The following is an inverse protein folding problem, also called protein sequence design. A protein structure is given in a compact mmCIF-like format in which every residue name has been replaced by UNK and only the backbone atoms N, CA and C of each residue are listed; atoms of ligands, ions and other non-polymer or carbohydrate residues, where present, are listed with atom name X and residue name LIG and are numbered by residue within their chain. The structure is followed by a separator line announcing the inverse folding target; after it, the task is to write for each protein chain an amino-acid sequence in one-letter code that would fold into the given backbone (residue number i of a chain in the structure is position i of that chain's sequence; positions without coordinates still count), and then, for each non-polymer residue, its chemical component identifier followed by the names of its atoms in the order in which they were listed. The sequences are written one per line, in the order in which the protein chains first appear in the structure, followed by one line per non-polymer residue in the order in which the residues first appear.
data_IF_073821793515
#
_entry.id   IF_073821793515
#
_cell.length_a   1.000
_cell.length_b   1.000
_cell.length_c   1.000
_cell.angle_alpha   90.00
_cell.angle_beta   90.00
_cell.angle_gamma   90.00
#
_symmetry.space_group_name_H-M   'P 1'
#
loop_
_entity.id
_entity.type
_entity.pdbx_description
1 polymer ?
#
# COMPACT_ATOMS: atom_id res chain seq x y z
N UNK A 1 1.46 -60.58 21.17
CA UNK A 1 2.90 -59.64 21.17
C UNK A 1 1.93 -58.52 20.55
N UNK A 2 2.73 -57.37 20.93
CA UNK A 2 1.97 -55.66 20.53
C UNK A 2 2.07 -55.53 19.58
N UNK A 3 1.76 -54.71 18.37
CA UNK A 3 2.59 -53.38 17.88
C UNK A 3 1.87 -52.37 17.50
N UNK A 4 2.48 -51.42 17.88
CA UNK A 4 1.96 -49.85 18.41
C UNK A 4 1.06 -49.12 16.58
N UNK A 5 0.64 -48.72 16.87
CA UNK A 5 0.22 -47.79 15.07
C UNK A 5 1.05 -46.74 15.59
N UNK A 6 2.08 -46.00 14.62
CA UNK A 6 3.06 -45.11 14.38
C UNK A 6 1.98 -43.74 14.18
N UNK A 7 2.06 -43.26 15.14
CA UNK A 7 1.35 -41.45 14.71
C UNK A 7 2.50 -41.47 13.49
N UNK A 8 2.08 -41.13 12.53
CA UNK A 8 2.92 -40.21 11.15
C UNK A 8 2.46 -38.42 11.65
N UNK A 9 3.38 -38.20 12.35
CA UNK A 9 3.15 -36.62 12.47
C UNK A 9 3.70 -35.97 11.27
N UNK A 10 2.35 -35.41 10.12
CA UNK A 10 2.48 -34.72 9.02
C UNK A 10 3.18 -33.49 9.90
N UNK A 11 4.60 -33.20 9.38
CA UNK A 11 5.13 -31.66 9.77
C UNK A 11 4.51 -30.62 8.46
N UNK A 12 3.75 -29.89 8.59
CA UNK A 12 3.07 -28.76 7.69
C UNK A 12 4.31 -27.86 7.57
N UNK A 13 5.09 -27.96 6.27
CA UNK A 13 5.88 -26.79 5.73
C UNK A 13 4.71 -25.83 5.60
N UNK A 14 4.55 -24.60 6.52
CA UNK A 14 3.99 -23.40 5.58
C UNK A 14 5.08 -22.59 4.97
N UNK A 15 4.14 -22.54 4.19
CA UNK A 15 4.85 -21.36 3.06
C UNK A 15 5.90 -20.66 3.83
N UNK A 16 7.37 -20.46 3.99
CA UNK A 16 7.70 -19.37 4.26
C UNK A 16 7.03 -17.90 3.22
N UNK A 17 7.29 -16.73 3.91
CA UNK A 17 6.82 -15.47 2.95
C UNK A 17 8.00 -15.39 2.70
N UNK A 18 8.37 -15.95 1.42
CA UNK A 18 9.20 -15.24 0.44
C UNK A 18 9.03 -13.31 0.42
N UNK A 19 10.20 -12.75 0.68
CA UNK A 19 9.61 -11.35 0.43
C UNK A 19 10.25 -11.38 -1.40
N UNK A 20 9.20 -11.21 -2.52
CA UNK A 20 9.03 -11.39 -3.48
C UNK A 20 9.08 -10.03 -4.25
N UNK A 21 9.78 -9.73 -5.01
CA UNK A 21 10.10 -8.08 -5.23
C UNK A 21 8.64 -7.97 -6.30
N UNK A 22 7.78 -6.98 -6.14
CA UNK A 22 6.38 -6.44 -6.42
C UNK A 22 6.72 -7.15 -8.25
N UNK A 23 5.45 -7.44 -8.61
CA UNK A 23 5.54 -7.69 -10.14
C UNK A 23 5.22 -6.40 -10.95
N UNK A 24 5.47 -6.84 -12.09
CA UNK A 24 5.10 -5.44 -13.33
C UNK A 24 4.25 -5.10 -12.72
N UNK A 25 2.63 -5.99 -12.81
CA UNK A 25 1.28 -5.22 -12.82
C UNK A 25 1.26 -4.33 -11.08
N UNK A 26 1.82 -5.06 -10.05
CA UNK A 26 1.70 -4.28 -9.06
C UNK A 26 2.64 -2.90 -9.00
N UNK A 27 4.04 -2.98 -9.54
CA UNK A 27 4.75 -1.69 -9.65
C UNK A 27 3.96 -0.43 -10.97
N UNK A 28 3.25 -1.24 -11.91
CA UNK A 28 2.37 -0.47 -12.57
C UNK A 28 1.28 0.89 -12.00
N UNK A 29 0.36 -0.30 -11.04
CA UNK A 29 -0.19 -0.07 -10.64
C UNK A 29 0.07 1.44 -8.86
N UNK A 30 0.94 0.70 -8.94
CA UNK A 30 1.45 1.97 -7.27
C UNK A 30 2.34 3.25 -8.36
N UNK A 31 2.63 2.98 -9.48
CA UNK A 31 3.09 4.32 -10.14
C UNK A 31 1.62 5.23 -10.47
N UNK A 32 0.82 4.55 -10.86
CA UNK A 32 -0.06 4.75 -11.24
C UNK A 32 -1.33 5.89 -10.25
N UNK A 33 -1.50 4.98 -8.68
CA UNK A 33 -1.56 5.48 -7.58
C UNK A 33 -1.08 6.68 -7.15
N UNK A 34 0.57 6.70 -6.88
CA UNK A 34 1.12 7.85 -6.67
C UNK A 34 0.83 9.15 -7.84
N UNK A 35 0.52 8.68 -8.66
CA UNK A 35 0.19 9.62 -10.23
C UNK A 35 -0.66 10.16 -10.06
N UNK A 36 -1.76 9.53 -9.82
CA UNK A 36 -2.97 10.15 -9.46
C UNK A 36 -3.17 11.07 -8.25
N UNK A 37 -2.07 11.65 -8.42
CA UNK A 37 -2.48 12.86 -7.33
C UNK A 37 -2.07 14.63 -7.49
N UNK A 38 -0.88 13.75 -9.39
CA UNK A 38 -0.77 14.67 -9.85
C UNK A 38 -1.88 15.12 -10.87
N UNK A 39 -2.56 16.36 -11.00
CA UNK A 39 -3.63 16.89 -11.73
C UNK A 39 -4.65 16.66 -11.23
N UNK A 40 -4.76 16.07 -9.62
CA UNK A 40 -5.71 16.30 -8.51
C UNK A 40 -5.92 17.69 -7.85
N UNK A 41 -6.54 18.47 -7.46
CA UNK A 41 -6.43 19.80 -6.96
C UNK A 41 -6.12 19.34 -5.07
N UNK A 42 -6.23 18.32 -4.76
CA UNK A 42 -6.50 17.37 -3.99
C UNK A 42 -5.11 18.14 -2.76
N UNK A 43 -5.10 18.13 -1.52
CA UNK A 43 -4.43 18.23 -0.68
C UNK A 43 -4.75 16.82 0.20
N UNK A 44 -3.25 16.61 0.87
CA UNK A 44 -2.72 15.66 1.75
C UNK A 44 -1.72 15.94 2.66
N UNK A 45 -3.21 15.43 3.99
CA UNK A 45 -3.01 16.07 5.55
C UNK A 45 -1.46 15.13 6.12
N UNK A 46 -0.38 15.73 6.61
CA UNK A 46 0.36 14.55 6.99
C UNK A 46 0.84 15.14 8.29
N UNK A 47 0.53 14.88 9.58
CA UNK A 47 1.35 14.61 10.84
C UNK A 47 1.15 16.14 11.43
N UNK A 48 -0.90 16.62 10.86
CA UNK A 48 -1.78 18.27 11.25
C UNK A 48 -0.85 18.77 10.15
N UNK A 49 -0.30 19.00 9.34
CA UNK A 49 -0.04 20.15 8.41
C UNK A 49 -0.68 19.21 7.08
N UNK A 50 -1.30 20.37 6.39
CA UNK A 50 -1.24 20.53 4.54
C UNK A 50 -0.61 20.55 3.41
N UNK A 51 -0.31 19.11 2.56
CA UNK A 51 0.83 19.34 1.84
C UNK A 51 -0.39 19.22 0.27
N UNK A 52 0.19 20.44 -0.80
CA UNK A 52 0.09 19.85 -1.91
C UNK A 52 0.34 18.57 -2.52
N UNK A 53 -0.48 18.66 -4.03
CA UNK A 53 0.13 17.11 -4.68
C UNK A 53 1.56 17.10 -4.94
N UNK A 54 2.27 17.61 -5.29
CA UNK A 54 3.89 17.50 -5.61
C UNK A 54 4.36 17.17 -4.18
N UNK A 55 4.33 17.80 -2.95
CA UNK A 55 4.62 17.41 -1.81
C UNK A 55 4.16 15.90 -1.45
N UNK A 56 2.88 15.57 -1.41
CA UNK A 56 2.59 14.20 -1.12
C UNK A 56 3.01 13.58 -2.32
N UNK A 57 3.19 12.99 -3.41
CA UNK A 57 3.93 12.67 -4.51
C UNK A 57 5.40 12.43 -4.05
N UNK A 58 5.81 13.43 -3.79
CA UNK A 58 7.70 12.95 -3.06
C UNK A 58 7.75 12.38 -2.17
N UNK A 59 6.92 12.82 -1.07
CA UNK A 59 6.57 12.01 0.43
C UNK A 59 6.32 10.29 0.46
N UNK A 60 5.60 9.99 -0.71
CA UNK A 60 4.90 8.51 -1.21
C UNK A 60 6.07 8.04 -1.50
N UNK A 61 6.78 8.41 -3.33
CA UNK A 61 7.57 7.95 -3.37
C UNK A 61 8.69 7.64 -2.92
N UNK A 62 9.22 8.73 -1.83
CA UNK A 62 10.36 8.20 -1.24
C UNK A 62 10.16 6.99 0.07
N UNK A 63 8.89 6.99 0.62
CA UNK A 63 7.94 5.71 1.57
C UNK A 63 7.94 4.36 0.23
N UNK A 64 8.05 4.28 -0.56
CA UNK A 64 7.87 3.21 -1.58
C UNK A 64 8.92 2.94 -1.71
N UNK A 65 10.22 3.74 -2.45
CA UNK A 65 11.46 3.39 -2.77
C UNK A 65 12.12 2.59 -1.27
N UNK A 66 12.18 3.12 -0.46
CA UNK A 66 12.49 2.48 0.93
C UNK A 66 12.03 1.14 1.29
N UNK A 67 10.14 0.95 0.73
CA UNK A 67 9.72 -0.23 1.08
C UNK A 67 10.41 -1.21 0.11
N UNK A 68 10.59 -1.05 -1.13
CA UNK A 68 10.95 -1.61 -2.21
C UNK A 68 12.40 -2.07 -1.96
N UNK A 69 13.10 -1.03 -1.36
CA UNK A 69 14.99 -1.71 -0.91
C UNK A 69 14.85 -2.20 0.11
N UNK A 70 13.69 -2.57 0.54
CA UNK A 70 13.81 -3.90 2.19
C UNK A 70 12.46 -4.63 1.80
N UNK A 71 12.27 -5.22 0.87
CA UNK A 71 11.47 -6.11 0.50
C UNK A 71 9.93 -6.10 0.98
N UNK A 72 9.85 -5.05 1.61
CA UNK A 72 8.38 -4.56 2.52
C UNK A 72 7.18 -4.07 1.70
N UNK A 73 7.18 -4.51 0.32
CA UNK A 73 6.23 -4.25 -0.46
C UNK A 73 6.13 -4.55 -1.72
N UNK A 74 4.86 -5.76 -1.97
CA UNK A 74 4.97 -6.54 -2.97
C UNK A 74 3.69 -6.45 -3.64
N UNK A 75 2.76 -5.53 -3.38
CA UNK A 75 1.41 -5.33 -3.63
C UNK A 75 1.13 -3.74 -4.00
N UNK A 76 0.22 -3.06 -4.29
CA UNK A 76 -0.41 -2.02 -4.24
C UNK A 76 -1.72 -1.45 -3.12
N UNK A 77 -1.91 -3.27 -2.48
CA UNK A 77 -2.70 -2.82 -1.26
C UNK A 77 -1.74 -2.94 -0.56
N UNK A 78 -0.53 -3.40 -0.08
CA UNK A 78 0.95 -3.19 0.58
C UNK A 78 1.49 -1.83 0.85
N UNK A 79 1.26 -1.30 -0.60
CA UNK A 79 1.68 0.06 -0.81
C UNK A 79 1.17 0.81 0.38
N UNK A 80 -0.56 0.94 -0.38
CA UNK A 80 -1.64 1.59 0.60
C UNK A 80 -1.46 1.39 1.70
N UNK A 81 -1.45 0.46 2.31
CA UNK A 81 -1.36 0.16 3.78
C UNK A 81 -0.05 0.24 4.73
N UNK A 82 1.29 0.92 3.98
CA UNK A 82 2.09 0.73 4.40
C UNK A 82 2.78 2.04 4.22
N UNK A 83 2.91 2.45 3.32
CA UNK A 83 3.24 4.16 2.44
C UNK A 83 1.82 5.03 3.05
N UNK A 84 1.12 4.82 2.20
CA UNK A 84 0.06 5.64 1.60
C UNK A 84 -1.29 6.05 2.73
N UNK A 85 -1.24 5.06 3.88
CA UNK A 85 -2.46 5.21 4.86
C UNK A 85 -2.14 5.60 5.99
N UNK A 86 -0.56 5.80 6.36
CA UNK A 86 -0.39 6.55 8.09
C UNK A 86 0.93 6.84 7.80
N UNK A 87 1.12 7.63 9.04
CA UNK A 87 2.90 7.83 9.41
C UNK A 87 3.60 6.89 9.90
N UNK A 88 4.50 6.15 9.54
CA UNK A 88 5.05 5.28 9.92
C UNK A 88 6.02 5.73 11.47
N UNK A 89 6.34 6.75 11.19
CA UNK A 89 7.17 7.67 12.78
C UNK A 89 5.90 7.96 13.59
N UNK A 90 4.69 8.28 13.48
CA UNK A 90 3.70 8.47 14.77
C UNK A 90 2.33 7.82 15.05
N UNK A 91 1.68 7.18 13.81
CA UNK A 91 0.80 5.76 14.02
C UNK A 91 -0.61 6.85 13.02
N UNK A 92 -0.31 8.35 13.08
CA UNK A 92 -1.67 8.38 12.44
C UNK A 92 -1.89 8.45 11.14
N UNK A 93 -3.01 8.52 10.93
CA UNK A 93 -3.45 8.28 9.38
C UNK A 93 -3.52 9.54 8.67
N UNK A 94 -3.08 9.50 7.65
CA UNK A 94 -2.94 10.78 6.44
C UNK A 94 -4.58 10.90 6.01
N UNK A 95 -4.80 11.99 5.84
CA UNK A 95 -6.04 12.70 5.11
C UNK A 95 -6.07 13.31 3.76
N UNK A 96 -6.79 12.84 3.54
CA UNK A 96 -6.97 13.82 1.44
C UNK A 96 -8.18 14.52 1.22
N UNK A 97 -8.20 15.75 0.89
CA UNK A 97 -9.09 16.95 1.18
C UNK A 97 -9.19 17.12 -0.28
N UNK A 98 -10.13 16.79 -1.54
CA UNK A 98 -10.21 17.68 -3.21
C UNK A 98 -11.25 18.71 -2.91
N UNK A 99 -11.37 19.50 -3.57
CA UNK A 99 -12.55 20.22 -4.01
C UNK A 99 -13.32 20.07 -4.00
N UNK A 100 -14.64 20.52 -3.71
CA UNK A 100 -16.11 19.93 -3.67
C UNK A 100 -16.18 17.96 -3.03
N UNK A 101 -15.42 17.60 -2.31
CA UNK A 101 -15.49 16.01 -1.89
C UNK A 101 -15.29 16.60 -0.18
N UNK A 102 -16.04 16.01 0.47
CA UNK A 102 -15.68 15.51 2.25
C UNK A 102 -14.45 15.06 2.14
N UNK A 103 -14.18 15.31 3.61
CA UNK A 103 -12.14 15.05 3.85
C UNK A 103 -12.47 13.43 4.16
N UNK A 104 -11.34 12.50 3.58
CA UNK A 104 -11.64 11.18 4.09
C UNK A 104 -10.48 10.86 4.57
N UNK A 105 -9.99 9.28 5.07
CA UNK A 105 -8.77 8.67 4.77
C UNK A 105 -7.77 8.75 3.03
N UNK A 106 -6.64 8.65 3.80
CA UNK A 106 -5.56 8.74 2.76
C UNK A 106 -5.87 7.50 1.97
N UNK A 107 -6.08 6.21 2.81
CA UNK A 107 -6.05 4.35 2.71
C UNK A 107 -7.61 4.81 1.67
N UNK A 108 -9.04 5.17 2.21
CA UNK A 108 -9.89 5.25 1.54
C UNK A 108 -9.81 5.46 0.05
N UNK A 109 -8.93 6.96 0.06
CA UNK A 109 -9.32 7.30 -1.29
C UNK A 109 -8.19 6.62 -2.33
N UNK A 110 -7.01 6.07 -1.85
CA UNK A 110 -6.07 5.30 -2.68
C UNK A 110 -6.39 3.92 -3.08
N UNK A 111 -7.35 3.87 -2.09
CA UNK A 111 -7.92 2.18 -2.09
C UNK A 111 -9.10 2.35 -3.26
N UNK A 112 -10.36 3.23 -3.49
CA UNK A 112 -10.61 3.41 -4.87
C UNK A 112 -10.24 3.73 -5.78
N UNK A 113 -9.41 4.05 -5.75
CA UNK A 113 -8.67 4.17 -6.80
C UNK A 113 -8.07 3.46 -7.89
N UNK A 114 -7.34 2.46 -6.83
CA UNK A 114 -6.75 1.01 -7.00
C UNK A 114 -8.12 0.28 -7.47
N UNK A 115 -9.31 0.40 -6.95
CA UNK A 115 -10.61 -0.41 -7.92
C UNK A 115 -10.65 0.29 -8.94
N UNK A 116 -10.65 1.35 -9.05
CA UNK A 116 -11.21 2.13 -10.42
C UNK A 116 -9.97 1.36 -11.54
N UNK A 117 -8.62 1.87 -11.58
CA UNK A 117 -7.82 1.36 -12.01
C UNK A 117 -7.64 -0.32 -13.13
N UNK A 118 -7.80 -1.01 -12.04
CA UNK A 118 -8.48 -2.41 -11.84
C UNK A 118 -9.97 -2.83 -13.14
N UNK A 119 -10.87 -1.83 -12.84
CA UNK A 119 -11.93 -1.68 -13.55
C UNK A 119 -12.06 -1.67 -14.76
N UNK A 120 -10.61 -0.86 -15.51
CA UNK A 120 -10.25 0.00 -16.41
C UNK A 120 -9.44 -1.02 -17.65
N UNK A 121 -9.05 -1.96 -16.84
CA UNK A 121 -8.26 -2.37 -17.05
C UNK A 121 -8.66 -4.13 -17.25
N UNK A 122 -9.29 -4.82 -18.54
CA UNK A 122 -10.03 -5.88 -18.30
C UNK A 122 -9.03 -7.01 -18.73
#
# INVERSE_FOLDING_TARGET
MKYLPLLALALALAPGIAGAAPSADARREITQLIGSLDGSQCQFQRNGSWYGPADARAHLQRKYDYLLKKDMVDSAEQFIERAASQSSMSGKAYRIRCPGQPEQTSAAWFGARLQALRQRTP
#
